data_IF_896407130509
#
_entry.id   IF_896407130509
#
_cell.length_a   1.000
_cell.length_b   1.000
_cell.length_c   1.000
_cell.angle_alpha   90.00
_cell.angle_beta   90.00
_cell.angle_gamma   90.00
#
_symmetry.space_group_name_H-M   'P 1'
#
loop_
_entity.id
_entity.type
_entity.pdbx_description
1 polymer ?
#
# COMPACT_ATOMS: atom_id res chain seq x y z
N UNK A 1 7.20 -39.53 9.41
CA UNK A 1 8.66 -38.69 9.51
C UNK A 1 8.43 -37.20 9.37
N UNK A 2 8.66 -36.56 10.30
CA UNK A 2 8.56 -34.97 10.26
C UNK A 2 9.47 -34.62 9.50
N UNK A 3 8.76 -33.82 8.68
CA UNK A 3 9.54 -33.04 7.43
C UNK A 3 10.40 -31.76 7.90
N UNK A 4 11.53 -32.36 7.91
CA UNK A 4 12.24 -30.85 8.70
C UNK A 4 11.93 -29.64 7.77
N UNK A 5 11.50 -28.34 8.59
CA UNK A 5 11.04 -26.89 8.10
C UNK A 5 12.59 -26.51 7.75
N UNK A 6 12.57 -26.16 6.08
CA UNK A 6 14.10 -25.42 5.81
C UNK A 6 13.94 -24.13 6.45
N UNK A 7 15.46 -23.52 6.95
CA UNK A 7 15.65 -22.39 7.66
C UNK A 7 15.68 -21.07 7.04
N UNK A 8 15.42 -21.56 5.28
CA UNK A 8 14.93 -20.31 4.53
C UNK A 8 13.69 -20.05 4.48
N UNK A 9 12.99 -20.74 5.06
CA UNK A 9 11.27 -20.27 4.72
C UNK A 9 11.01 -20.05 6.30
N UNK A 10 12.11 -20.02 6.80
CA UNK A 10 11.50 -19.44 8.46
C UNK A 10 11.98 -17.75 8.20
N UNK A 11 13.05 -17.63 8.19
CA UNK A 11 13.88 -16.15 7.94
C UNK A 11 12.49 -14.95 7.53
N UNK A 12 12.16 -15.32 6.04
CA UNK A 12 10.89 -14.38 5.47
C UNK A 12 9.81 -13.89 6.60
N UNK A 13 9.50 -15.12 7.52
CA UNK A 13 8.12 -15.18 7.85
C UNK A 13 8.73 -14.46 8.87
N UNK A 14 9.66 -14.53 9.66
CA UNK A 14 10.13 -13.91 11.31
C UNK A 14 9.62 -12.13 10.59
N UNK A 15 10.50 -11.93 9.48
CA UNK A 15 10.53 -10.21 9.17
C UNK A 15 8.84 -9.75 9.49
N UNK A 16 8.33 -11.03 8.48
CA UNK A 16 6.72 -10.62 8.25
C UNK A 16 5.96 -10.49 9.28
N UNK A 17 6.45 -11.09 11.07
CA UNK A 17 5.96 -11.33 12.30
C UNK A 17 6.05 -10.07 12.77
N UNK A 18 7.01 -9.20 12.44
CA UNK A 18 8.00 -8.42 13.19
C UNK A 18 7.33 -7.05 12.41
N UNK A 19 6.82 -7.09 11.18
CA UNK A 19 5.79 -5.83 10.04
C UNK A 19 4.63 -5.66 10.88
N UNK A 20 4.04 -7.37 11.26
CA UNK A 20 2.62 -7.47 11.71
C UNK A 20 2.75 -6.81 13.31
N UNK A 21 3.45 -6.89 14.27
CA UNK A 21 4.04 -6.10 15.71
C UNK A 21 4.59 -4.82 15.52
N UNK A 22 4.68 -4.30 14.44
CA UNK A 22 4.87 -2.95 14.21
C UNK A 22 3.44 -2.40 14.05
N UNK A 23 3.05 -2.73 12.81
CA UNK A 23 1.57 -2.44 12.56
C UNK A 23 0.77 -2.41 13.90
N UNK A 24 0.15 -3.39 14.75
CA UNK A 24 -0.09 -3.31 16.26
C UNK A 24 0.34 -2.64 16.88
N UNK A 25 1.64 -2.12 17.17
CA UNK A 25 2.04 -0.78 18.11
C UNK A 25 1.97 0.37 17.39
N UNK A 26 1.62 0.37 16.18
CA UNK A 26 1.21 1.71 15.71
C UNK A 26 -0.34 2.19 15.98
N UNK A 27 -1.18 1.22 16.12
CA UNK A 27 -2.14 1.02 17.42
C UNK A 27 -2.74 1.15 17.85
N UNK A 28 -1.14 0.71 19.12
CA UNK A 28 -1.42 1.24 20.66
C UNK A 28 -0.63 2.42 20.42
N UNK A 29 0.35 3.13 19.67
CA UNK A 29 0.62 4.28 19.72
C UNK A 29 -0.74 5.40 19.52
N UNK A 30 -1.21 5.07 18.55
CA UNK A 30 -2.65 6.13 18.13
C UNK A 30 -3.63 6.11 19.66
N UNK A 31 -3.92 4.92 20.27
CA UNK A 31 -4.68 4.95 21.44
C UNK A 31 -4.06 5.70 22.87
N UNK A 32 -2.57 6.24 22.70
CA UNK A 32 -1.81 7.43 23.42
C UNK A 32 -1.75 8.69 22.94
N UNK A 33 -2.68 8.85 22.11
CA UNK A 33 -2.63 9.86 20.87
C UNK A 33 -1.06 10.36 20.58
N UNK A 34 0.06 9.60 20.57
CA UNK A 34 1.40 9.29 19.78
C UNK A 34 1.60 9.59 18.20
N UNK A 35 0.32 9.84 17.62
CA UNK A 35 0.24 9.73 15.98
C UNK A 35 1.92 9.87 15.28
N UNK A 36 2.51 10.66 15.90
CA UNK A 36 4.33 10.83 15.47
C UNK A 36 4.83 9.05 15.54
N UNK A 37 4.89 8.11 16.54
CA UNK A 37 5.20 7.05 16.60
C UNK A 37 4.78 6.33 16.26
N UNK A 38 3.05 6.19 15.96
CA UNK A 38 2.53 5.55 15.04
C UNK A 38 3.02 5.60 13.71
N UNK A 39 2.91 6.70 13.07
CA UNK A 39 3.16 6.71 11.43
C UNK A 39 4.39 5.98 11.31
N UNK A 40 5.56 6.12 11.84
CA UNK A 40 7.08 5.68 12.22
C UNK A 40 6.56 4.35 12.03
N UNK A 41 5.94 3.66 12.96
CA UNK A 41 5.75 2.24 12.85
C UNK A 41 5.25 1.78 11.48
N UNK A 42 4.19 2.38 10.82
CA UNK A 42 3.51 1.82 9.56
C UNK A 42 4.95 1.81 8.85
N UNK A 43 5.47 3.04 8.79
CA UNK A 43 6.29 3.04 7.68
C UNK A 43 7.40 1.93 7.93
N UNK A 44 7.70 2.35 8.91
CA UNK A 44 8.33 0.56 9.23
C UNK A 44 7.90 -0.54 8.56
N UNK A 45 6.84 -0.91 8.83
CA UNK A 45 6.03 -2.23 8.53
C UNK A 45 5.67 -2.66 7.21
N UNK A 46 6.03 -1.12 6.21
CA UNK A 46 5.97 -1.24 4.80
C UNK A 46 7.14 -1.97 4.49
N UNK A 47 8.10 -0.93 4.87
CA UNK A 47 9.66 -1.50 4.76
C UNK A 47 10.15 -3.09 5.06
N UNK A 48 9.66 -3.45 6.35
CA UNK A 48 9.96 -4.76 6.44
C UNK A 48 9.60 -5.85 5.74
N UNK A 49 7.74 -5.21 5.21
CA UNK A 49 7.02 -5.80 4.22
C UNK A 49 7.71 -5.91 3.17
N UNK A 50 7.73 -5.03 2.06
CA UNK A 50 8.75 -5.01 1.08
C UNK A 50 9.74 -5.74 0.96
N UNK A 51 10.77 -6.02 2.37
CA UNK A 51 11.98 -6.64 1.87
C UNK A 51 12.00 -8.48 2.82
N UNK A 52 11.12 -8.42 3.08
CA UNK A 52 10.53 -10.22 3.10
C UNK A 52 10.38 -10.77 2.16
N UNK A 53 8.99 -10.19 1.10
CA UNK A 53 9.13 -10.63 0.08
C UNK A 53 10.22 -10.81 -1.35
N UNK A 54 10.95 -9.86 -0.97
CA UNK A 54 12.03 -9.54 -1.52
C UNK A 54 12.97 -10.86 -1.40
N UNK A 55 13.12 -11.14 0.22
CA UNK A 55 14.10 -11.85 0.70
C UNK A 55 14.00 -13.48 0.60
N UNK A 56 12.70 -13.78 0.53
CA UNK A 56 12.13 -15.24 0.33
C UNK A 56 12.29 -15.28 -1.27
N UNK A 57 12.21 -14.39 -2.06
CA UNK A 57 12.82 -14.55 -3.37
C UNK A 57 14.18 -15.12 -3.80
N UNK A 58 14.94 -14.38 -2.74
CA UNK A 58 16.43 -14.19 -2.98
C UNK A 58 17.35 -15.59 -2.25
N UNK A 59 16.34 -16.37 -1.20
CA UNK A 59 16.80 -17.39 -0.94
C UNK A 59 15.86 -18.63 -1.40
N UNK A 60 15.41 -18.59 -2.29
CA UNK A 60 14.25 -19.49 -2.91
C UNK A 60 13.74 -20.02 -1.46
N UNK A 61 13.05 -18.98 -0.66
CA UNK A 61 11.92 -19.61 0.81
C UNK A 61 10.70 -19.64 0.65
N UNK A 62 10.19 -19.21 -0.46
CA UNK A 62 8.79 -18.93 -0.25
C UNK A 62 7.77 -20.15 -0.16
N UNK A 63 6.92 -20.25 0.64
CA UNK A 63 6.07 -20.84 1.41
C UNK A 63 4.40 -20.36 1.11
N UNK A 64 3.58 -21.83 0.54
CA UNK A 64 2.22 -21.56 1.07
C UNK A 64 1.69 -20.74 2.47
N UNK A 65 2.48 -20.86 3.25
CA UNK A 65 2.25 -20.67 5.16
C UNK A 65 2.46 -19.01 5.10
N UNK A 66 4.13 -18.84 4.34
CA UNK A 66 4.75 -17.80 4.16
C UNK A 66 3.54 -16.63 3.27
N UNK A 67 3.17 -16.84 2.73
CA UNK A 67 1.71 -16.15 1.42
C UNK A 67 0.92 -16.23 2.23
N UNK A 68 0.13 -16.82 2.65
CA UNK A 68 -1.09 -16.83 3.81
C UNK A 68 -0.68 -15.89 4.93
N UNK A 69 0.93 -16.01 5.69
CA UNK A 69 0.97 -14.96 6.56
C UNK A 69 1.08 -13.56 6.15
N UNK A 70 1.49 -13.79 5.13
CA UNK A 70 2.15 -11.91 4.60
C UNK A 70 1.05 -11.10 4.37
N UNK A 71 -0.67 -11.69 3.89
CA UNK A 71 -1.39 -11.41 3.22
C UNK A 71 -2.29 -10.97 4.61
N UNK A 72 -2.00 -11.80 5.58
CA UNK A 72 -2.74 -11.28 7.35
C UNK A 72 -2.19 -10.48 8.06
N UNK A 73 -0.71 -10.05 7.12
CA UNK A 73 -0.24 -9.15 8.19
C UNK A 73 -0.39 -7.97 7.17
N UNK A 74 -0.34 -7.69 6.31
CA UNK A 74 -0.81 -6.90 5.11
C UNK A 74 -2.50 -6.18 5.48
N UNK A 75 -3.28 -6.96 5.83
CA UNK A 75 -4.17 -6.90 6.15
C UNK A 75 -4.24 -5.62 7.53
N UNK A 76 -3.80 -6.22 8.65
CA UNK A 76 -3.52 -5.24 9.81
C UNK A 76 -2.93 -3.95 9.42
N UNK A 77 -1.57 -4.38 8.96
CA UNK A 77 -0.51 -2.99 8.19
C UNK A 77 -1.24 -1.99 7.49
N UNK A 78 -1.85 -2.19 6.98
CA UNK A 78 -2.38 -0.95 5.49
C UNK A 78 -3.80 -1.28 5.65
N UNK A 79 -4.42 -2.17 6.52
CA UNK A 79 -6.11 -2.27 6.57
C UNK A 79 -6.69 -1.57 8.00
N UNK A 80 -6.27 -2.72 8.99
CA UNK A 80 -6.76 -2.05 10.03
C UNK A 80 -6.39 -0.59 10.78
N UNK A 81 -4.77 -1.06 10.92
CA UNK A 81 -4.09 -0.04 11.33
C UNK A 81 -4.05 1.02 11.26
N UNK A 82 -4.21 1.71 10.00
CA UNK A 82 -4.13 3.34 9.04
C UNK A 82 -5.63 3.73 9.49
N UNK A 83 -6.65 2.50 9.49
CA UNK A 83 -7.93 3.11 9.62
C UNK A 83 -8.56 3.34 10.74
N UNK A 84 -8.01 2.85 11.98
CA UNK A 84 -8.03 2.93 13.16
C UNK A 84 -7.37 4.12 13.47
N UNK A 85 -6.27 4.45 13.28
CA UNK A 85 -5.10 5.48 13.64
C UNK A 85 -5.85 6.73 12.75
N UNK A 86 -6.78 6.82 11.79
CA UNK A 86 -7.35 8.09 11.59
C UNK A 86 -8.71 7.65 12.30
N UNK A 87 -9.54 7.27 12.19
CA UNK A 87 -10.49 7.26 13.19
C UNK A 87 -10.42 7.21 14.99
N UNK A 88 -9.35 7.27 15.51
CA UNK A 88 -9.05 7.56 17.08
C UNK A 88 -8.68 9.44 16.42
N UNK A 89 -7.74 9.92 15.51
CA UNK A 89 -7.43 11.09 15.39
C UNK A 89 -8.49 11.91 15.30
N UNK A 90 -9.69 11.63 14.04
CA UNK A 90 -10.66 12.67 14.29
C UNK A 90 -12.12 11.68 13.68
N UNK A 91 -12.07 10.61 12.85
CA UNK A 91 -13.61 10.25 12.85
C UNK A 91 -14.08 9.77 13.44
N UNK A 92 -13.92 9.66 14.92
CA UNK A 92 -14.93 9.09 16.06
C UNK A 92 -15.57 10.83 16.44
N UNK A 93 -15.28 12.33 15.91
CA UNK A 93 -15.92 13.04 16.11
C UNK A 93 -17.50 13.10 15.66
N UNK A 94 -17.30 11.81 14.45
CA UNK A 94 -18.70 11.98 13.53
C UNK A 94 -19.51 10.73 14.41
N UNK A 95 -18.96 10.13 15.50
CA UNK A 95 -20.04 8.97 15.81
C UNK A 95 -19.97 7.97 15.01
N UNK A 96 -21.01 6.96 15.12
CA UNK A 96 -21.64 5.68 14.12
C UNK A 96 -21.44 6.17 12.96
N UNK A 97 -21.74 7.41 12.26
CA UNK A 97 -20.82 7.41 10.50
C UNK A 97 -19.21 7.74 10.25
N UNK A 98 -18.50 8.21 11.43
CA UNK A 98 -16.54 8.08 11.55
C UNK A 98 -16.96 6.40 11.50
N UNK A 99 -17.51 5.59 12.46
CA UNK A 99 -17.19 4.24 12.53
C UNK A 99 -17.16 3.41 11.40
N UNK A 100 -18.29 3.84 10.41
CA UNK A 100 -19.25 2.70 9.29
C UNK A 100 -18.30 3.23 8.36
N UNK A 101 -17.81 4.80 7.86
CA UNK A 101 -16.49 4.43 6.53
C UNK A 101 -15.59 4.28 7.04
N UNK A 102 -14.84 4.14 8.58
CA UNK A 102 -13.33 3.24 8.69
C UNK A 102 -13.66 1.87 8.34
N UNK A 103 -14.84 1.48 8.74
CA UNK A 103 -15.41 -0.16 8.37
C UNK A 103 -15.25 -0.54 6.64
N UNK A 104 -15.91 0.17 6.21
CA UNK A 104 -15.84 0.66 4.71
C UNK A 104 -14.62 0.63 4.43
N UNK A 105 -13.80 1.06 4.45
CA UNK A 105 -11.76 1.01 4.04
C UNK A 105 -11.80 -0.22 4.59
N UNK A 106 -11.46 -1.01 5.73
CA UNK A 106 -11.34 -2.05 6.22
C UNK A 106 -11.67 -3.43 5.19
N UNK A 107 -12.93 -3.19 5.04
CA UNK A 107 -13.91 -4.27 4.31
C UNK A 107 -13.03 -4.06 2.63
N UNK A 108 -13.24 -2.87 2.21
CA UNK A 108 -12.58 -2.46 0.99
C UNK A 108 -10.97 -3.16 0.62
N UNK A 109 -10.19 -3.21 2.10
CA UNK A 109 -8.37 -3.56 1.88
C UNK A 109 -8.66 -4.90 1.78
N UNK A 110 -9.67 -5.87 2.59
CA UNK A 110 -9.76 -7.24 2.99
C UNK A 110 -9.67 -7.69 1.47
N UNK A 111 -11.17 -7.32 0.84
CA UNK A 111 -11.87 -7.76 -0.70
C UNK A 111 -10.70 -7.10 -1.94
N UNK A 112 -9.63 -6.31 -1.68
CA UNK A 112 -8.82 -6.27 -2.59
C UNK A 112 -7.56 -7.36 -2.69
N UNK A 113 -7.21 -7.24 -1.10
CA UNK A 113 -6.42 -8.89 -0.62
C UNK A 113 -6.72 -9.97 -1.37
N UNK A 114 -7.86 -10.39 -1.25
CA UNK A 114 -8.44 -11.76 -1.51
C UNK A 114 -8.22 -12.10 -3.29
N UNK A 115 -9.08 -10.70 -3.95
CA UNK A 115 -8.47 -10.43 -5.29
C UNK A 115 -7.43 -10.63 -5.81
N UNK A 116 -6.66 -9.92 -5.03
CA UNK A 116 -5.03 -10.24 -5.49
C UNK A 116 -4.47 -11.51 -5.61
N UNK A 117 -4.56 -11.80 -4.39
CA UNK A 117 -4.32 -13.33 -4.06
C UNK A 117 -4.65 -14.25 -5.01
N UNK A 118 -5.81 -14.11 -5.59
CA UNK A 118 -6.77 -15.06 -6.59
C UNK A 118 -6.15 -14.60 -8.16
N UNK A 119 -5.63 -13.58 -8.29
CA UNK A 119 -5.22 -13.03 -9.31
C UNK A 119 -3.53 -12.97 -9.69
N UNK A 120 -2.79 -13.57 -8.30
CA UNK A 120 -1.05 -13.76 -8.39
C UNK A 120 -0.75 -14.62 -9.50
N UNK A 121 -1.56 -15.80 -9.66
CA UNK A 121 -1.61 -16.84 -10.31
C UNK A 121 -1.41 -16.80 -11.82
N UNK A 122 -2.36 -15.65 -12.42
CA UNK A 122 -2.89 -15.13 -13.57
C UNK A 122 -1.36 -15.22 -14.47
N UNK A 123 -1.18 -15.51 -15.80
CA UNK A 123 -0.33 -15.34 -16.90
C UNK A 123 -0.64 -13.75 -17.34
N UNK A 124 -0.53 -12.92 -17.07
CA UNK A 124 -0.53 -11.53 -17.31
C UNK A 124 0.06 -11.15 -18.73
N UNK A 125 -0.26 -10.41 -19.46
CA UNK A 125 0.18 -10.17 -20.55
C UNK A 125 0.94 -9.26 -20.56
N UNK A 126 2.63 -9.15 -20.73
CA UNK A 126 3.83 -8.36 -20.65
C UNK A 126 3.27 -6.78 -20.90
N UNK A 127 2.90 -6.37 -21.24
CA UNK A 127 2.10 -4.56 -21.08
C UNK A 127 1.34 -4.59 -20.02
N UNK A 128 0.88 -5.44 -19.23
CA UNK A 128 -0.69 -5.31 -18.95
C UNK A 128 0.37 -5.57 -17.11
N UNK A 129 1.46 -6.10 -17.36
CA UNK A 129 2.04 -6.84 -16.05
C UNK A 129 3.10 -5.32 -15.43
N UNK A 130 2.77 -4.24 -16.12
CA UNK A 130 3.49 -2.86 -15.52
C UNK A 130 2.51 -2.32 -14.28
N UNK A 131 1.13 -2.70 -14.69
CA UNK A 131 0.07 -1.92 -13.93
C UNK A 131 -0.51 -2.91 -12.84
N UNK A 132 -0.63 -2.41 -12.13
CA UNK A 132 -1.36 -2.71 -10.66
C UNK A 132 -2.94 -2.55 -11.12
N UNK A 133 -3.72 -3.44 -10.87
CA UNK A 133 -5.30 -3.43 -11.00
C UNK A 133 -6.18 -2.71 -9.60
N UNK A 134 -6.04 -1.41 -9.67
CA UNK A 134 -6.75 -0.73 -8.37
C UNK A 134 -4.88 -0.11 -7.80
N UNK A 135 -5.66 0.42 -6.67
CA UNK A 135 -4.18 1.07 -5.55
C UNK A 135 -4.04 -0.30 -4.43
N UNK A 136 -2.80 -0.22 -4.71
CA UNK A 136 -2.14 -1.51 -3.50
C UNK A 136 -2.46 -1.17 -2.29
N UNK A 137 -2.08 -1.68 -1.29
CA UNK A 137 -2.78 -1.78 0.32
C UNK A 137 -1.79 -0.87 0.95
N UNK A 138 -0.10 -0.75 0.88
CA UNK A 138 -0.01 -0.29 1.19
C UNK A 138 0.40 1.23 1.05
N UNK A 139 0.20 1.32 -0.52
CA UNK A 139 -0.58 3.10 -0.82
C UNK A 139 -1.92 3.22 -0.57
N UNK A 140 -2.72 3.04 -0.53
CA UNK A 140 -3.96 2.93 -0.04
C UNK A 140 -3.75 3.14 1.63
N UNK A 141 -3.30 2.58 2.61
CA UNK A 141 -2.69 3.41 3.79
C UNK A 141 -1.82 4.96 3.60
N UNK A 142 -0.85 4.50 2.77
CA UNK A 142 -0.40 6.02 2.67
C UNK A 142 -1.04 6.94 2.56
N UNK A 143 -2.36 7.13 1.82
CA UNK A 143 -3.40 8.18 1.32
C UNK A 143 -4.10 8.30 2.56
N UNK A 144 -4.69 7.39 3.46
CA UNK A 144 -5.56 7.67 4.38
C UNK A 144 -4.94 8.03 5.47
N UNK A 145 -3.96 7.72 5.90
CA UNK A 145 -2.62 8.86 6.51
C UNK A 145 -2.16 10.22 6.07
N UNK A 146 -2.98 10.42 4.94
CA UNK A 146 -2.17 11.96 4.89
C UNK A 146 -2.99 13.02 5.43
N UNK A 147 -3.69 12.81 5.97
CA UNK A 147 -4.81 14.03 6.94
C UNK A 147 -3.60 13.80 8.34
N UNK A 148 -3.19 12.83 9.21
CA UNK A 148 -2.11 12.63 10.10
C UNK A 148 -0.97 13.24 9.85
N UNK A 149 -0.35 12.67 8.50
CA UNK A 149 0.97 13.46 8.05
C UNK A 149 1.06 14.85 7.69
N UNK A 150 0.45 15.45 7.41
CA UNK A 150 0.12 17.01 7.50
C UNK A 150 -0.14 17.69 8.56
N UNK A 151 -1.02 17.11 9.35
CA UNK A 151 -0.97 17.77 10.82
C UNK A 151 0.06 17.90 11.60
N UNK A 152 0.79 16.64 11.71
CA UNK A 152 2.37 16.43 11.50
C UNK A 152 3.58 17.08 11.39
N UNK A 153 3.46 17.99 9.80
CA UNK A 153 3.95 18.55 8.75
C UNK A 153 3.98 19.99 9.46
N UNK A 154 4.95 20.30 8.35
CA UNK A 154 4.52 22.23 7.90
C UNK A 154 3.89 22.87 7.65
N UNK A 155 2.63 21.72 7.23
CA UNK A 155 1.35 22.03 6.01
C UNK A 155 0.11 21.93 6.55
N UNK A 156 0.01 21.95 8.35
CA UNK A 156 -1.19 21.73 8.92
C UNK A 156 -2.16 22.83 8.85
N UNK A 157 -1.76 24.14 8.25
CA UNK A 157 -2.64 24.82 7.77
C UNK A 157 -3.55 24.70 6.38
N UNK A 158 -3.31 23.74 5.64
CA UNK A 158 -4.23 23.51 4.89
C UNK A 158 -5.65 22.22 5.68
N UNK A 159 -5.49 22.05 6.99
CA UNK A 159 -6.29 21.19 7.61
C UNK A 159 -7.88 22.15 7.72
N UNK A 160 -6.76 23.38 8.20
CA UNK A 160 -7.85 24.06 9.15
C UNK A 160 -9.13 25.16 8.05
N UNK A 161 -8.82 24.74 7.06
CA UNK A 161 -9.66 24.74 5.74
C UNK A 161 -10.56 24.03 5.62
N UNK A 162 -9.92 22.79 5.68
CA UNK A 162 -10.83 21.70 5.21
C UNK A 162 -11.16 20.57 6.01
N UNK A 163 -12.20 20.83 6.75
CA UNK A 163 -12.42 19.65 7.95
C UNK A 163 -12.93 18.76 7.52
N UNK A 164 -13.97 18.46 6.71
CA UNK A 164 -14.08 17.27 5.81
C UNK A 164 -13.28 16.31 5.06
N UNK A 165 -11.88 17.21 5.12
CA UNK A 165 -10.87 16.23 4.01
C UNK A 165 -10.65 14.63 4.70
N UNK A 166 -10.30 14.32 5.82
CA UNK A 166 -10.12 13.23 6.55
C UNK A 166 -10.96 12.16 6.17
N UNK A 167 -12.73 12.44 6.12
CA UNK A 167 -13.95 11.52 5.72
C UNK A 167 -13.92 11.91 4.21
N UNK A 168 -13.30 12.52 3.16
CA UNK A 168 -13.17 12.15 2.32
C UNK A 168 -11.96 11.38 1.56
N UNK A 169 -10.86 11.62 2.56
CA UNK A 169 -9.85 10.62 1.36
C UNK A 169 -10.06 9.24 1.95
N UNK A 170 -10.63 8.89 3.18
CA UNK A 170 -10.72 7.80 3.24
C UNK A 170 -12.04 7.19 2.62
N UNK A 171 -12.96 7.90 2.03
CA UNK A 171 -13.86 7.08 1.01
C UNK A 171 -13.13 6.83 -0.38
N UNK A 172 -12.27 8.32 -0.65
CA UNK A 172 -11.56 7.78 -1.66
C UNK A 172 -11.06 6.93 -1.84
N UNK A 173 -9.93 6.79 -1.03
CA UNK A 173 -8.85 5.79 -0.92
C UNK A 173 -9.80 3.94 -1.07
N UNK A 174 -11.00 3.97 -0.17
CA UNK A 174 -11.85 2.86 -0.40
C UNK A 174 -12.33 2.58 -1.94
N UNK A 175 -12.54 3.55 -2.20
CA UNK A 175 -12.71 3.22 -3.92
C UNK A 175 -11.95 2.90 -4.64
N UNK A 176 -10.61 3.39 -4.50
CA UNK A 176 -9.60 3.45 -5.97
C UNK A 176 -8.96 1.72 -5.32
N UNK A 177 -9.13 1.22 -4.12
CA UNK A 177 -8.81 0.32 -3.81
C UNK A 177 -9.66 -0.93 -4.55
N UNK A 178 -10.75 -0.76 -4.66
CA UNK A 178 -11.64 -2.16 -5.04
C UNK A 178 -11.42 -1.69 -6.83
N UNK A 179 -11.15 -0.43 -7.22
CA UNK A 179 -11.86 -0.02 -8.61
C UNK A 179 -10.46 -0.86 -9.45
N UNK A 180 -11.34 -0.77 -10.67
CA UNK A 180 -10.31 -1.11 -11.55
C UNK A 180 -8.86 -0.35 -12.48
N UNK A 181 -8.67 0.72 -11.41
CA UNK A 181 -8.44 1.64 -12.10
C UNK A 181 -6.61 1.12 -11.85
N UNK A 182 -6.16 1.20 -13.15
CA UNK A 182 -4.52 0.85 -13.35
C UNK A 182 -4.03 1.98 -12.40
N UNK A 183 -2.59 1.54 -11.85
CA UNK A 183 -1.81 2.49 -10.84
C UNK A 183 -0.30 1.65 -11.46
N UNK A 184 0.89 2.59 -11.56
CA UNK A 184 1.76 2.16 -11.84
C UNK A 184 2.81 0.72 -10.98
N UNK A 185 3.23 -0.16 -11.79
CA UNK A 185 3.75 -1.19 -10.73
C UNK A 185 5.43 -1.39 -10.46
N UNK A 186 5.97 -0.22 -11.47
CA UNK A 186 7.23 -0.30 -12.08
C UNK A 186 8.09 -1.59 -11.89
N UNK A 187 7.39 -2.83 -11.63
CA UNK A 187 8.22 -4.08 -12.21
C UNK A 187 9.52 -4.46 -13.06
N UNK A 188 9.31 -3.59 -14.50
CA UNK A 188 10.20 -3.50 -15.28
C UNK A 188 11.04 -2.25 -15.81
N UNK A 189 11.42 -1.21 -14.64
CA UNK A 189 12.05 -0.62 -15.17
C UNK A 189 13.92 -0.85 -16.01
N UNK A 190 13.86 -1.20 -17.40
CA UNK A 190 15.21 -0.92 -17.35
C UNK A 190 15.88 0.38 -17.77
N UNK A 191 16.84 0.57 -16.40
CA UNK A 191 17.82 1.18 -16.08
C UNK A 191 18.84 1.19 -16.82
N UNK A 192 19.26 2.46 -17.61
CA UNK A 192 20.32 2.37 -18.40
C UNK A 192 21.70 2.68 -17.79
N UNK A 193 23.35 2.37 -18.22
CA UNK A 193 24.07 2.25 -16.73
C UNK A 193 24.42 3.97 -16.53
N UNK A 194 24.12 4.93 -17.62
CA UNK A 194 24.82 6.14 -17.25
C UNK A 194 23.65 6.56 -16.58
N UNK A 195 22.70 6.31 -15.91
CA UNK A 195 21.68 6.94 -14.77
C UNK A 195 21.58 6.17 -13.30
N UNK A 196 22.42 5.30 -13.43
CA UNK A 196 22.72 4.20 -12.31
C UNK A 196 23.31 5.17 -11.03
N UNK A 197 24.09 6.12 -11.34
CA UNK A 197 25.00 7.13 -10.27
C UNK A 197 23.55 8.44 -9.82
N UNK A 198 23.34 8.39 -10.92
CA UNK A 198 21.80 9.74 -10.36
C UNK A 198 20.63 9.01 -9.33
N UNK A 199 20.62 7.57 -9.63
CA UNK A 199 19.43 7.06 -9.24
C UNK A 199 19.85 6.96 -7.76
N UNK A 200 21.66 6.56 -7.31
CA UNK A 200 21.94 6.23 -5.86
C UNK A 200 22.32 7.58 -5.59
N UNK A 201 22.33 8.54 -6.24
CA UNK A 201 22.48 10.07 -5.43
C UNK A 201 20.93 10.41 -4.81
N UNK A 202 19.82 10.46 -5.65
CA UNK A 202 18.94 10.70 -5.79
C UNK A 202 18.16 10.00 -4.54
N UNK A 203 18.34 8.71 -4.37
CA UNK A 203 18.04 7.61 -3.45
C UNK A 203 18.87 8.28 -2.10
N UNK A 204 20.03 8.55 -1.89
CA UNK A 204 20.64 8.56 -1.05
C UNK A 204 20.03 10.22 -0.14
N UNK A 205 19.65 11.17 -0.93
CA UNK A 205 18.54 12.09 -0.68
C UNK A 205 17.55 11.90 -0.17
N UNK A 206 16.74 11.26 -0.97
CA UNK A 206 15.45 10.77 -0.53
C UNK A 206 15.39 10.34 0.52
N UNK A 207 16.46 9.83 0.91
CA UNK A 207 16.36 8.73 2.34
C UNK A 207 16.95 9.69 3.68
N UNK A 208 17.95 10.77 3.31
CA UNK A 208 18.15 11.83 4.09
C UNK A 208 16.86 12.95 4.27
N UNK A 209 16.29 13.12 3.37
CA UNK A 209 14.99 14.14 3.82
C UNK A 209 14.24 13.26 4.57
N UNK A 210 13.83 11.65 4.27
CA UNK A 210 12.92 10.89 5.19
C UNK A 210 13.52 10.91 6.70
N UNK A 211 14.71 11.72 6.80
CA UNK A 211 15.45 11.32 8.55
C UNK A 211 15.04 12.53 8.90
N UNK A 212 15.35 13.84 8.00
CA UNK A 212 15.66 15.82 8.65
C UNK A 212 13.68 15.75 8.47
N UNK A 213 13.19 15.25 7.58
CA UNK A 213 11.87 16.22 7.39
C UNK A 213 10.86 14.89 7.38
N UNK A 214 11.10 13.98 7.54
CA UNK A 214 9.93 12.72 7.49
C UNK A 214 8.53 13.10 7.23
N UNK A 215 7.50 14.19 7.94
CA UNK A 215 6.01 14.09 7.45
C UNK A 215 6.13 14.78 6.60
N UNK A 216 6.97 16.03 6.14
CA UNK A 216 6.92 16.49 4.68
C UNK A 216 7.65 15.93 3.54
N UNK A 217 8.35 15.15 3.48
CA UNK A 217 8.99 14.09 2.94
C UNK A 217 7.11 13.11 2.59
N UNK A 218 6.75 12.25 3.50
CA UNK A 218 5.66 11.37 3.33
C UNK A 218 4.22 12.45 2.65
N UNK A 219 4.04 13.24 2.65
CA UNK A 219 3.15 14.36 2.21
C UNK A 219 3.56 14.58 0.86
N UNK A 220 5.04 14.94 0.22
CA UNK A 220 5.31 15.26 -0.58
C UNK A 220 5.06 14.07 -1.61
N UNK A 221 5.48 12.57 -1.46
CA UNK A 221 5.49 11.41 -1.73
C UNK A 221 3.83 11.35 -2.30
N UNK A 222 2.62 11.23 -0.69
CA UNK A 222 1.79 10.91 -0.81
C UNK A 222 0.41 11.84 -2.21
N UNK A 223 1.32 13.33 -2.33
CA UNK A 223 0.53 14.00 -3.47
C UNK A 223 1.17 13.53 -4.46
N UNK A 224 2.93 12.75 -4.88
CA UNK A 224 2.75 12.50 -5.80
C UNK A 224 2.32 11.37 -6.57
N UNK A 225 1.87 10.35 -5.57
CA UNK A 225 1.23 8.94 -6.00
C UNK A 225 0.07 9.45 -6.26
N UNK A 226 -0.73 10.32 -5.84
CA UNK A 226 -2.65 10.76 -5.95
C UNK A 226 -2.06 11.38 -7.45
N UNK A 227 -1.32 12.45 -8.09
CA UNK A 227 -1.16 12.41 -8.52
C UNK A 227 -0.76 11.73 -9.89
N UNK A 228 -0.04 10.79 -9.53
CA UNK A 228 0.73 9.75 -10.60
C UNK A 228 -1.00 8.72 -11.15
N UNK A 229 -1.78 8.56 -10.26
CA UNK A 229 -3.07 7.61 -10.40
C UNK A 229 -3.83 8.25 -12.03
N UNK A 230 -4.32 9.57 -12.12
CA UNK A 230 -4.63 9.80 -13.62
C UNK A 230 -3.67 10.09 -14.64
N UNK A 231 -2.60 9.88 -14.18
CA UNK A 231 -1.34 9.60 -15.51
C UNK A 231 -1.27 8.70 -16.38
N UNK A 232 -1.19 7.72 -14.87
CA UNK A 232 -1.66 6.52 -14.83
C UNK A 232 -2.48 5.56 -15.98
N UNK A 233 -3.94 6.02 -15.99
CA UNK A 233 -5.43 5.78 -16.82
C UNK A 233 -4.85 6.40 -17.64
N UNK A 234 -4.66 7.69 -18.08
CA UNK A 234 -4.11 8.31 -19.68
C UNK A 234 -3.51 7.24 -20.48
N UNK A 235 -1.81 7.19 -19.56
CA UNK A 235 -1.53 5.99 -20.03
C UNK A 235 -1.50 4.66 -20.64
N UNK A 236 -1.96 4.07 -19.62
CA UNK A 236 -2.54 2.92 -20.11
C UNK A 236 -3.73 2.57 -21.28
N UNK A 237 -4.63 3.80 -21.29
CA UNK A 237 -5.77 4.15 -22.20
C UNK A 237 -4.98 3.94 -23.62
N UNK A 238 -3.85 4.87 -23.82
CA UNK A 238 -2.64 4.88 -25.13
C UNK A 238 -1.92 4.03 -25.24
N UNK A 239 -1.51 3.34 -24.35
CA UNK A 239 -0.95 2.31 -25.26
C UNK A 239 -1.89 0.78 -25.21
N UNK A 240 -3.35 0.87 -24.73
CA UNK A 240 -4.64 -0.30 -25.37
C UNK A 240 -4.77 0.48 -26.86
N UNK A 241 -5.03 1.41 -26.93
CA UNK A 241 -5.31 1.94 -28.43
C UNK A 241 -4.24 1.25 -29.62
N UNK A 242 -2.78 2.06 -28.91
CA UNK A 242 -1.77 1.70 -29.98
C UNK A 242 -1.36 0.24 -30.50
N UNK A 243 -1.95 -0.85 -29.22
CA UNK A 243 -1.44 -2.18 -29.65
C UNK A 243 -2.79 -2.84 -29.56
N UNK A 244 -4.09 -2.24 -30.27
CA UNK A 244 -5.71 -2.92 -30.44
C UNK A 244 -5.28 -4.06 -29.70
N UNK A 245 -4.96 -3.95 -28.28
CA UNK A 245 -5.36 -5.06 -27.12
C UNK A 245 -7.09 -4.77 -26.71
N UNK A 246 -7.69 -5.96 -27.27
CA UNK A 246 -9.49 -5.99 -26.95
C UNK A 246 -9.20 -6.33 -25.52
N UNK A 247 -10.04 -6.30 -24.80
CA UNK A 247 -10.39 -6.19 -23.48
C UNK A 247 -11.53 -7.64 -23.08
N UNK A 248 -11.36 -8.56 -23.91
CA UNK A 248 -12.29 -9.51 -24.20
C UNK A 248 -11.83 -10.55 -23.66
N UNK A 249 -10.20 -10.60 -23.15
CA UNK A 249 -10.17 -12.19 -22.26
C UNK A 249 -10.08 -12.38 -21.04
N UNK A 250 -9.83 -11.13 -20.19
CA UNK A 250 -10.02 -10.52 -18.70
C UNK A 250 -10.83 -10.49 -18.39
N UNK A 251 -12.17 -10.47 -18.57
CA UNK A 251 -13.92 -10.50 -17.96
C UNK A 251 -14.17 -12.04 -17.82
N UNK A 252 -13.91 -13.02 -18.69
CA UNK A 252 -14.42 -14.23 -19.12
C UNK A 252 -13.99 -15.12 -18.00
N UNK A 253 -13.23 -14.90 -16.91
CA UNK A 253 -12.03 -15.93 -16.22
C UNK A 253 -12.10 -14.81 -14.95
N UNK A 254 -12.80 -13.86 -14.38
CA UNK A 254 -12.97 -13.42 -13.37
C UNK A 254 -14.51 -13.41 -13.21
N UNK A 255 -15.35 -13.80 -14.11
CA UNK A 255 -16.59 -13.91 -13.87
C UNK A 255 -17.96 -15.07 -13.48
N UNK A 256 -16.39 -16.02 -13.82
CA UNK A 256 -17.48 -17.67 -13.36
C UNK A 256 -16.66 -18.06 -11.32
N UNK A 257 -15.71 -17.18 -11.21
CA UNK A 257 -15.12 -17.58 -9.73
C UNK A 257 -15.03 -16.92 -8.81
N UNK A 258 -15.68 -15.47 -9.20
CA UNK A 258 -15.98 -15.00 -7.73
C UNK A 258 -17.47 -13.82 -7.62
N UNK A 259 -18.49 -14.87 -6.95
CA UNK A 259 -19.74 -14.94 -6.68
C UNK A 259 -20.04 -16.07 -5.58
#
# INVERSE_FOLDING_TARGET
MKKAISIRSVIPNIITVLALSLGLTAIKFALVQNFHNAIICIVLAAILDAADGRIARLIKGTSKFGAELDSLADFVNFGVAPALMLYIWDLNVYGNLGWVVTLIYIICCCLRLARFNLTSNIVKNPILDNFFTGVPSPAGAGIVLLPIIISLGNFSYLLDEAQYFPVIIIIISSFLMISKIPTYAFKKIKITKAYVLLIMLFSVLLFGFLITYTFNTLFVIGVMYLLSIPVSFFHLRYLKNKHNLKTDSDESLISEDVL
#
